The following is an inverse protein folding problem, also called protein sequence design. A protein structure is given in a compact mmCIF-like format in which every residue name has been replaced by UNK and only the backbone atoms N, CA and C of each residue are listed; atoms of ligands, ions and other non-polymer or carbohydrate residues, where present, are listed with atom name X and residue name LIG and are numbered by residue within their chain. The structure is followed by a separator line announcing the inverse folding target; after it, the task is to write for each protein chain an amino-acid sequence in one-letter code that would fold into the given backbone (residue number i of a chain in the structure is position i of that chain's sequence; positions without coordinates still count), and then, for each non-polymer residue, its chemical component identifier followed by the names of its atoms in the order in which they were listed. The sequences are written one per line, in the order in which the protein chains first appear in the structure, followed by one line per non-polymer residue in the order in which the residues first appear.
data_IF_299059048791
#
_entry.id   IF_299059048791
#
_cell.length_a   1.000
_cell.length_b   1.000
_cell.length_c   1.000
_cell.angle_alpha   90.00
_cell.angle_beta   90.00
_cell.angle_gamma   90.00
#
_symmetry.space_group_name_H-M   'P 1'
#
loop_
_entity.id
_entity.type
_entity.pdbx_description
1 polymer ?
#
# COMPACT_ATOMS: atom_id res chain seq x y z
N UNK A 1 70.28 -19.61 -6.56
CA UNK A 1 68.42 -19.79 -6.52
C UNK A 1 67.79 -18.32 -6.35
N UNK A 2 68.38 -17.34 -7.50
CA UNK A 2 67.78 -15.91 -7.59
C UNK A 2 67.53 -15.31 -9.13
N UNK A 3 66.15 -15.14 -8.97
CA UNK A 3 65.27 -14.32 -9.89
C UNK A 3 64.12 -15.48 -10.54
N UNK A 4 64.42 -16.64 -10.97
CA UNK A 4 63.07 -17.93 -11.23
C UNK A 4 62.12 -17.90 -10.19
N UNK A 5 62.81 -18.14 -9.26
CA UNK A 5 62.05 -18.75 -8.15
C UNK A 5 61.02 -16.93 -7.62
N UNK A 6 61.85 -15.88 -7.61
CA UNK A 6 60.90 -14.93 -7.22
C UNK A 6 59.79 -14.43 -7.93
N UNK A 7 60.17 -15.11 -9.65
CA UNK A 7 59.07 -14.44 -10.68
C UNK A 7 58.11 -15.12 -10.33
N UNK A 8 58.07 -16.38 -10.28
CA UNK A 8 57.11 -17.37 -9.89
C UNK A 8 56.36 -17.10 -9.09
N UNK A 9 56.93 -16.89 -7.58
CA UNK A 9 55.99 -16.13 -6.44
C UNK A 9 55.15 -14.93 -6.91
N UNK A 10 55.62 -14.15 -7.12
CA UNK A 10 54.79 -12.88 -7.58
C UNK A 10 53.78 -13.18 -8.89
N UNK A 11 53.69 -14.08 -9.79
CA UNK A 11 52.80 -14.14 -10.54
C UNK A 11 51.76 -15.02 -9.95
N UNK A 12 52.50 -16.35 -8.84
CA UNK A 12 51.09 -16.72 -8.53
C UNK A 12 50.42 -16.15 -7.56
N UNK A 13 51.08 -15.06 -6.47
CA UNK A 13 50.43 -13.84 -5.24
C UNK A 13 49.11 -13.34 -6.79
N UNK A 14 49.84 -12.47 -7.79
CA UNK A 14 48.87 -12.11 -9.05
C UNK A 14 47.59 -12.77 -9.28
N UNK A 15 47.91 -14.01 -9.71
CA UNK A 15 46.98 -14.77 -9.75
C UNK A 15 45.75 -15.08 -9.02
N UNK A 16 46.42 -15.12 -7.64
CA UNK A 16 45.48 -15.73 -6.52
C UNK A 16 45.14 -14.43 -6.43
N UNK A 17 45.28 -13.19 -6.37
CA UNK A 17 44.46 -11.50 -6.08
C UNK A 17 43.60 -11.70 -7.24
N UNK A 18 43.61 -12.10 -8.27
CA UNK A 18 42.68 -11.58 -9.66
C UNK A 18 41.87 -12.63 -9.41
N UNK A 19 42.48 -14.15 -9.05
CA UNK A 19 41.24 -15.07 -8.73
C UNK A 19 40.15 -14.63 -7.83
N UNK A 20 40.74 -13.91 -6.64
CA UNK A 20 39.99 -14.05 -5.14
C UNK A 20 39.11 -12.39 -5.40
N UNK A 21 39.93 -11.29 -6.60
CA UNK A 21 38.88 -10.29 -6.61
C UNK A 21 37.38 -10.93 -7.58
N UNK A 22 37.77 -11.68 -8.45
CA UNK A 22 36.80 -12.49 -9.62
C UNK A 22 35.45 -13.46 -8.47
N UNK A 23 36.13 -13.65 -7.87
CA UNK A 23 35.01 -14.96 -6.77
C UNK A 23 34.56 -13.53 -6.11
N UNK A 24 34.81 -12.44 -5.85
CA UNK A 24 34.28 -11.54 -4.63
C UNK A 24 33.28 -10.84 -5.66
N UNK A 25 33.54 -10.33 -6.85
CA UNK A 25 33.02 -9.70 -7.90
C UNK A 25 31.69 -10.30 -8.25
N UNK A 26 32.00 -11.78 -8.72
CA UNK A 26 31.22 -12.92 -8.99
C UNK A 26 29.51 -12.88 -7.95
N UNK A 27 30.42 -13.29 -6.72
CA UNK A 27 29.54 -13.12 -5.29
C UNK A 27 28.81 -11.92 -5.37
N UNK A 28 29.46 -10.60 -5.28
CA UNK A 28 28.36 -9.49 -5.19
C UNK A 28 27.43 -9.28 -6.10
N UNK A 29 27.79 -9.40 -7.68
CA UNK A 29 26.69 -9.54 -8.47
C UNK A 29 25.90 -10.65 -8.73
N UNK A 30 25.85 -11.73 -8.29
CA UNK A 30 25.00 -13.07 -8.24
C UNK A 30 23.78 -12.67 -7.01
N UNK A 31 24.87 -12.04 -5.86
CA UNK A 31 23.87 -11.97 -5.17
C UNK A 31 22.88 -10.79 -5.07
N UNK A 32 23.12 -9.76 -6.22
CA UNK A 32 21.98 -8.77 -6.58
C UNK A 32 21.45 -9.33 -8.17
N UNK A 33 21.40 -10.61 -8.32
CA UNK A 33 20.96 -11.39 -9.21
C UNK A 33 20.08 -11.95 -8.02
N UNK A 34 18.60 -11.23 -7.65
CA UNK A 34 17.92 -11.91 -7.07
C UNK A 34 16.66 -13.03 -8.16
N UNK A 35 16.93 -14.31 -8.31
CA UNK A 35 16.21 -15.13 -9.00
C UNK A 35 14.84 -15.17 -9.25
N UNK A 36 14.00 -12.90 -8.99
CA UNK A 36 12.63 -13.60 -9.45
C UNK A 36 12.24 -11.59 -9.31
N UNK A 37 12.71 -10.71 -9.34
CA UNK A 37 12.45 -9.21 -9.58
C UNK A 37 11.12 -8.64 -10.19
N UNK A 38 11.68 -8.93 -11.47
CA UNK A 38 10.46 -8.55 -12.77
C UNK A 38 9.04 -9.16 -12.88
N UNK A 39 8.62 -10.63 -12.52
CA UNK A 39 7.42 -10.73 -12.47
C UNK A 39 6.68 -10.79 -11.15
N UNK A 40 7.06 -11.06 -10.31
CA UNK A 40 6.21 -11.22 -8.88
C UNK A 40 6.43 -10.00 -8.41
N UNK A 41 6.88 -8.69 -8.49
CA UNK A 41 6.83 -7.36 -7.71
C UNK A 41 5.62 -6.58 -8.41
N UNK A 42 5.88 -6.80 -9.70
CA UNK A 42 4.82 -6.27 -10.51
C UNK A 42 3.06 -6.45 -10.66
N UNK A 43 3.28 -7.83 -10.17
CA UNK A 43 1.83 -8.45 -10.40
C UNK A 43 2.06 -8.80 -8.40
N UNK A 44 3.08 -8.68 -8.00
CA UNK A 44 2.65 -8.21 -6.17
C UNK A 44 1.38 -6.82 -5.95
N UNK A 45 2.10 -6.01 -6.49
CA UNK A 45 1.46 -4.78 -6.46
C UNK A 45 -0.01 -4.66 -7.08
N UNK A 46 -0.37 -5.06 -8.23
CA UNK A 46 -1.63 -5.44 -9.21
C UNK A 46 -2.46 -6.46 -7.72
N UNK A 47 -1.87 -7.58 -7.24
CA UNK A 47 -2.67 -8.27 -5.68
C UNK A 47 -2.86 -7.55 -4.83
N UNK A 48 -1.95 -6.75 -4.42
CA UNK A 48 -1.98 -5.53 -3.31
C UNK A 48 -3.41 -4.69 -3.18
N UNK A 49 -2.96 -4.08 -4.40
CA UNK A 49 -4.23 -3.11 -4.85
C UNK A 49 -5.42 -4.17 -4.97
N UNK A 50 -6.07 -5.19 -5.51
CA UNK A 50 -7.06 -5.64 -5.52
C UNK A 50 -7.05 -6.18 -3.46
N UNK A 51 -6.25 -6.76 -2.99
CA UNK A 51 -6.38 -7.03 -1.83
C UNK A 51 -6.54 -5.66 -0.77
N UNK A 52 -6.41 -4.75 -0.94
CA UNK A 52 -6.59 -3.87 -0.27
C UNK A 52 -8.12 -2.87 -0.65
N UNK A 53 -8.85 -3.10 -1.70
CA UNK A 53 -9.94 -2.88 -2.29
C UNK A 53 -11.01 -4.35 -1.38
N UNK A 54 -10.82 -5.88 -1.69
CA UNK A 54 -11.53 -6.68 -0.24
C UNK A 54 -11.03 -6.21 0.86
N UNK A 55 -10.19 -5.91 1.54
CA UNK A 55 -10.05 -5.18 2.49
C UNK A 55 -10.94 -4.41 2.97
N UNK A 56 -10.91 -3.74 2.71
CA UNK A 56 -11.99 -2.20 2.80
C UNK A 56 -13.15 -2.56 2.86
N UNK A 57 -13.51 -3.10 1.80
CA UNK A 57 -15.25 -3.65 1.65
C UNK A 57 -15.57 -4.53 2.93
N UNK A 58 -14.44 -5.71 3.78
CA UNK A 58 -14.42 -6.34 4.53
C UNK A 58 -14.45 -5.52 5.99
N UNK A 59 -13.99 -4.65 6.04
CA UNK A 59 -13.70 -3.43 7.42
C UNK A 59 -15.07 -2.68 7.04
N UNK A 60 -15.63 -1.94 6.03
CA UNK A 60 -16.78 -1.56 5.84
C UNK A 60 -17.77 -2.40 6.39
N UNK A 61 -18.28 -3.59 6.38
CA UNK A 61 -19.01 -4.82 6.45
C UNK A 61 -19.16 -5.06 8.17
N UNK A 62 -17.75 -5.27 8.14
CA UNK A 62 -17.62 -5.35 10.05
C UNK A 62 -16.84 -4.16 10.58
N UNK A 63 -17.58 -3.40 11.11
CA UNK A 63 -16.62 -2.43 11.85
C UNK A 63 -16.28 -2.83 13.26
N UNK A 64 -15.99 -3.97 13.64
CA UNK A 64 -15.27 -4.77 14.82
C UNK A 64 -14.08 -5.48 13.76
N UNK A 65 -13.72 -5.71 12.93
CA UNK A 65 -12.81 -6.22 12.37
C UNK A 65 -11.55 -5.53 12.42
N UNK A 66 -10.50 -6.08 12.48
CA UNK A 66 -9.18 -5.24 12.98
C UNK A 66 -8.41 -4.60 12.05
N UNK A 67 -8.24 -3.42 12.30
CA UNK A 67 -7.72 -2.35 10.92
C UNK A 67 -6.38 -2.49 10.59
N UNK A 68 -5.48 -2.79 11.25
CA UNK A 68 -3.82 -3.09 11.28
C UNK A 68 -3.85 -3.90 9.66
N UNK A 69 -5.11 -4.87 9.18
CA UNK A 69 -4.63 -5.39 7.81
C UNK A 69 -4.65 -4.51 7.14
N UNK A 70 -5.31 -3.57 6.87
CA UNK A 70 -5.54 -2.48 6.14
C UNK A 70 -4.22 -1.55 6.30
N UNK A 71 -3.46 -1.30 7.39
CA UNK A 71 -2.33 -0.68 7.40
C UNK A 71 -1.02 -1.21 6.84
N UNK A 72 -0.97 -2.81 7.12
CA UNK A 72 0.22 -3.71 6.61
C UNK A 72 0.39 -3.63 5.22
N UNK A 73 -1.48 -3.97 4.21
CA UNK A 73 -1.27 -3.69 2.89
C UNK A 73 -1.16 -2.28 2.66
N UNK A 74 -1.14 -1.25 2.93
CA UNK A 74 -0.81 -0.02 2.72
C UNK A 74 1.13 0.15 2.74
N UNK A 75 1.31 -0.23 3.76
CA UNK A 75 2.85 -0.40 4.19
C UNK A 75 3.53 -1.45 2.96
N UNK A 76 2.86 -2.03 2.75
CA UNK A 76 3.48 -3.04 1.33
C UNK A 76 3.73 -2.23 0.11
N UNK A 77 2.13 -1.50 0.22
CA UNK A 77 1.99 -1.03 -1.31
C UNK A 77 2.67 0.80 -1.36
N UNK A 78 3.27 1.07 -0.31
CA UNK A 78 4.41 1.89 -0.53
C UNK A 78 5.56 1.41 -0.90
N UNK A 79 5.83 0.55 -0.24
CA UNK A 79 7.34 -0.62 -0.91
C UNK A 79 7.92 -0.95 -1.52
N UNK A 80 6.70 -1.75 -2.56
CA UNK A 80 6.42 -1.41 -3.94
C UNK A 80 6.27 -0.47 -4.91
N UNK A 81 5.75 0.31 -4.40
CA UNK A 81 5.80 1.86 -5.62
C UNK A 81 6.97 2.41 -5.36
N UNK A 82 8.16 2.02 -4.08
CA UNK A 82 9.28 2.52 -4.35
C UNK A 82 10.32 1.96 -5.68
N UNK A 83 10.10 0.43 -5.76
CA UNK A 83 10.43 -0.49 -7.48
C UNK A 83 10.04 0.04 -8.10
N UNK A 84 8.76 0.49 -8.72
CA UNK A 84 8.54 1.56 -9.82
C UNK A 84 9.05 2.69 -10.27
N UNK A 85 10.12 3.33 -8.96
CA UNK A 85 11.04 4.68 -9.35
C UNK A 85 12.31 4.08 -9.74
N UNK A 86 12.73 2.95 -9.46
CA UNK A 86 14.28 2.01 -9.50
C UNK A 86 14.29 1.98 -10.91
N UNK A 87 13.67 2.19 -11.87
CA UNK A 87 13.94 1.61 -12.99
C UNK A 87 14.94 2.82 -14.21
N UNK A 88 16.15 2.83 -14.51
CA UNK A 88 17.32 3.70 -14.63
C UNK A 88 17.37 3.51 -16.25
N UNK A 89 15.85 3.92 -16.73
CA UNK A 89 15.75 3.92 -18.49
C UNK A 89 15.15 5.59 -18.34
N UNK A 90 15.57 6.40 -19.06
CA UNK A 90 14.80 7.80 -19.29
C UNK A 90 14.27 7.61 -20.77
N UNK A 91 12.96 6.83 -20.61
CA UNK A 91 12.08 7.50 -21.78
C UNK A 91 10.92 8.01 -21.73
N UNK A 92 10.31 8.76 -22.12
CA UNK A 92 9.38 9.93 -22.13
C UNK A 92 8.00 8.96 -22.08
N UNK A 93 7.96 8.01 -22.73
CA UNK A 93 6.75 6.86 -22.22
C UNK A 93 6.95 6.29 -20.92
N UNK A 94 8.35 5.75 -20.09
CA UNK A 94 7.96 5.24 -18.74
C UNK A 94 8.42 6.11 -17.73
N UNK A 95 8.72 7.60 -18.28
CA UNK A 95 8.36 8.50 -16.98
C UNK A 95 7.14 8.98 -16.83
N UNK A 96 6.57 8.92 -18.22
CA UNK A 96 5.15 9.45 -17.56
C UNK A 96 4.11 8.58 -17.53
N UNK A 97 4.67 6.71 -17.81
CA UNK A 97 3.73 5.31 -17.25
C UNK A 97 4.00 6.08 -15.39
N UNK A 98 5.36 5.97 -15.18
CA UNK A 98 5.92 6.19 -13.44
C UNK A 98 4.79 6.87 -13.09
N UNK A 99 4.62 8.54 -13.40
CA UNK A 99 4.14 9.60 -13.03
C UNK A 99 2.46 8.97 -12.53
N UNK A 100 1.77 8.47 -13.56
CA UNK A 100 0.37 7.92 -13.54
C UNK A 100 0.45 6.90 -12.52
N UNK A 101 1.14 6.06 -12.59
CA UNK A 101 1.25 5.14 -11.88
C UNK A 101 1.20 5.76 -9.77
N UNK A 102 2.30 6.52 -9.93
CA UNK A 102 2.32 7.31 -8.76
C UNK A 102 1.11 8.19 -8.47
N UNK A 103 0.69 9.34 -8.89
CA UNK A 103 -0.67 9.85 -8.85
C UNK A 103 -1.75 9.02 -8.74
N UNK A 104 -1.88 8.03 -8.92
CA UNK A 104 -2.75 6.86 -8.83
C UNK A 104 -2.91 6.28 -7.38
N UNK A 105 -1.95 5.69 -7.00
CA UNK A 105 -1.35 5.49 -5.71
C UNK A 105 -1.39 6.17 -4.35
N UNK A 106 -0.96 7.39 -5.14
CA UNK A 106 -0.69 8.39 -3.82
C UNK A 106 -2.26 8.89 -3.43
N UNK A 107 -3.01 9.07 -4.20
CA UNK A 107 -4.37 9.48 -4.13
C UNK A 107 -5.33 8.03 -3.38
N UNK A 108 -4.97 6.63 -3.97
CA UNK A 108 -5.70 5.74 -3.00
C UNK A 108 -4.84 5.63 -2.08
N UNK A 109 -3.90 5.57 -1.57
CA UNK A 109 -3.21 6.03 0.08
C UNK A 109 -4.13 7.06 1.05
N UNK A 110 -4.60 8.31 -0.17
CA UNK A 110 -5.11 9.63 0.65
C UNK A 110 -6.60 9.03 1.17
N UNK A 111 -7.14 8.47 0.23
CA UNK A 111 -8.24 7.64 -0.10
C UNK A 111 -8.75 6.70 1.82
N UNK A 112 -7.56 5.65 1.56
CA UNK A 112 -7.29 4.81 2.44
C UNK A 112 -7.50 5.20 4.01
N UNK A 113 -6.72 6.22 4.02
CA UNK A 113 -6.71 7.47 5.14
C UNK A 113 -7.59 7.56 5.67
N UNK A 114 -8.56 8.51 4.48
CA UNK A 114 -10.01 8.90 5.17
C UNK A 114 -11.04 7.97 5.24
N UNK A 115 -10.84 6.87 4.57
CA UNK A 115 -11.73 5.69 4.72
C UNK A 115 -11.56 5.39 6.26
N UNK A 116 -9.91 5.09 6.87
CA UNK A 116 -9.92 4.36 8.20
C UNK A 116 -9.79 5.37 9.32
N UNK A 117 -9.87 6.86 8.79
CA UNK A 117 -10.43 8.14 9.66
C UNK A 117 -12.36 7.55 10.03
N UNK A 118 -12.55 7.24 8.96
CA UNK A 118 -14.02 7.90 8.65
C UNK A 118 -14.74 6.52 9.51
N UNK A 119 -14.15 5.48 9.58
CA UNK A 119 -14.48 4.37 10.03
C UNK A 119 -13.94 3.89 11.76
N UNK A 120 -13.30 5.03 11.79
CA UNK A 120 -12.80 4.86 13.74
C UNK A 120 -14.15 5.99 13.86
N UNK A 121 -14.46 7.15 13.45
CA UNK A 121 -15.20 7.82 14.25
C UNK A 121 -16.93 7.37 13.89
N UNK A 122 -17.37 7.07 13.00
CA UNK A 122 -18.07 5.90 12.58
C UNK A 122 -18.60 5.05 13.68
N UNK A 123 -17.61 3.96 13.78
CA UNK A 123 -17.44 2.76 14.87
C UNK A 123 -17.77 3.81 16.20
N UNK A 124 -16.69 4.41 16.75
CA UNK A 124 -17.41 5.55 17.96
C UNK A 124 -18.49 5.83 18.38
N UNK A 125 -19.31 6.16 16.96
CA UNK A 125 -20.31 7.15 17.35
C UNK A 125 -21.41 5.95 17.32
N UNK A 126 -21.62 4.62 16.68
CA UNK A 126 -22.07 3.28 16.73
C UNK A 126 -22.09 2.68 18.45
N UNK A 127 -20.95 2.77 18.29
CA UNK A 127 -20.63 2.28 20.09
C UNK A 127 -21.02 3.00 21.28
N UNK A 128 -21.52 4.44 21.28
CA UNK A 128 -21.53 5.78 21.74
C UNK A 128 -23.21 5.54 22.02
N UNK A 129 -24.31 5.37 20.80
CA UNK A 129 -25.34 5.65 20.89
C UNK A 129 -26.66 5.52 21.88
N UNK A 130 -26.02 3.83 21.82
CA UNK A 130 -27.16 3.19 23.30
C UNK A 130 -26.55 3.71 24.45
N UNK A 131 -25.38 3.88 25.17
CA UNK A 131 -24.98 4.41 26.00
C UNK A 131 -25.53 6.00 25.84
N UNK A 132 -25.64 6.95 25.15
CA UNK A 132 -25.95 8.27 25.16
C UNK A 132 -28.04 7.87 25.34
N UNK A 133 -28.46 7.05 24.73
CA UNK A 133 -29.98 7.11 25.09
C UNK A 133 -30.05 5.75 26.34
N UNK A 134 -29.46 5.65 27.20
CA UNK A 134 -29.71 5.28 28.21
C UNK A 134 -29.37 6.30 29.29
N UNK A 135 -27.90 8.00 29.01
CA UNK A 135 -28.45 8.56 29.51
C UNK A 135 -29.94 9.44 29.40
N UNK A 136 -29.77 9.57 28.39
CA UNK A 136 -31.51 10.17 28.10
C UNK A 136 -32.56 9.64 29.02
N UNK A 137 -32.47 8.29 29.28
CA UNK A 137 -33.40 7.77 29.93
C UNK A 137 -33.40 7.93 31.38
N UNK A 138 -32.31 7.81 32.11
CA UNK A 138 -31.45 8.06 33.14
C UNK A 138 -32.02 9.02 33.56
N UNK A 139 -31.82 10.13 32.84
CA UNK A 139 -32.38 11.51 33.28
C UNK A 139 -33.76 11.75 32.69
N UNK A 140 -34.27 10.97 32.96
CA UNK A 140 -35.85 11.15 32.15
C UNK A 140 -36.48 11.98 31.02
N UNK A 141 -35.38 12.28 30.54
CA UNK A 141 -35.12 12.48 28.66
C UNK A 141 -36.11 11.71 28.28
N UNK A 142 -37.38 11.80 27.43
CA UNK A 142 -38.44 11.32 26.51
C UNK A 142 -39.10 12.23 25.81
N UNK A 143 -38.99 11.00 24.59
CA UNK A 143 -39.53 12.07 23.23
C UNK A 143 -40.25 10.80 22.58
N UNK A 144 -41.73 10.95 22.53
CA UNK A 144 -42.50 9.63 22.27
C UNK A 144 -43.90 10.32 20.65
N UNK A 145 -43.62 9.64 19.47
CA UNK A 145 -44.14 9.66 18.44
C UNK A 145 -44.89 8.09 18.10
N UNK A 146 -46.33 8.78 18.44
CA UNK A 146 -47.07 7.19 18.14
C UNK A 146 -46.91 6.54 19.55
N UNK A 147 -46.84 6.70 20.21
CA UNK A 147 -46.53 6.17 21.71
C UNK A 147 -45.22 5.18 21.39
N UNK A 148 -44.50 5.42 20.59
CA UNK A 148 -43.01 5.15 20.26
C UNK A 148 -41.71 5.92 21.04
N UNK A 149 -40.77 5.48 21.78
CA UNK A 149 -39.88 6.15 22.09
C UNK A 149 -38.84 6.77 21.08
N UNK A 150 -38.96 7.96 20.93
CA UNK A 150 -38.15 8.85 19.74
C UNK A 150 -36.55 8.28 19.51
N UNK A 151 -36.19 8.22 20.78
CA UNK A 151 -34.77 8.42 20.73
C UNK A 151 -34.39 6.96 20.55
N UNK A 152 -34.96 5.78 20.75
CA UNK A 152 -34.26 4.53 20.54
C UNK A 152 -35.11 4.16 19.29
N UNK A 153 -35.90 4.28 18.58
CA UNK A 153 -36.36 4.60 16.93
C UNK A 153 -34.82 4.76 16.25
N UNK A 154 -34.46 6.35 16.63
CA UNK A 154 -33.49 6.91 16.10
C UNK A 154 -31.68 5.73 16.35
N UNK A 155 -32.15 5.34 17.11
CA UNK A 155 -31.08 4.20 17.53
C UNK A 155 -31.00 3.06 16.66
N UNK A 156 -32.05 2.75 15.90
CA UNK A 156 -32.29 1.57 15.68
C UNK A 156 -32.45 1.79 14.05
N UNK A 157 -32.66 3.00 13.49
CA UNK A 157 -32.52 3.73 12.33
C UNK A 157 -31.14 3.77 11.93
N UNK A 158 -30.43 4.41 12.94
CA UNK A 158 -28.98 4.39 12.78
C UNK A 158 -28.40 2.94 13.05
N UNK A 159 -28.63 2.08 13.22
CA UNK A 159 -27.79 0.97 13.01
C UNK A 159 -28.42 0.17 11.52
N UNK A 160 -29.50 0.19 11.51
CA UNK A 160 -30.16 -0.09 9.94
C UNK A 160 -29.08 0.68 8.89
N UNK A 161 -29.25 1.95 8.87
CA UNK A 161 -28.35 2.82 8.22
C UNK A 161 -26.84 2.17 7.89
N UNK A 162 -26.21 1.72 9.08
CA UNK A 162 -25.08 1.28 9.12
C UNK A 162 -24.93 0.08 8.32
N UNK A 163 -26.06 -0.51 8.62
CA UNK A 163 -25.91 -2.41 8.24
C UNK A 163 -26.27 -2.55 6.50
N UNK A 164 -27.04 -1.13 6.59
CA UNK A 164 -27.42 -1.20 5.01
C UNK A 164 -27.87 -0.13 4.43
N UNK A 165 -26.38 0.34 4.11
CA UNK A 165 -26.87 1.84 3.93
C UNK A 165 -27.62 2.01 2.08
N UNK A 166 -28.77 2.46 1.96
CA UNK A 166 -29.53 1.92 1.30
C UNK A 166 -30.30 3.60 0.78
N UNK A 167 -31.02 3.97 -0.23
CA UNK A 167 -31.34 5.63 0.17
C UNK A 167 -32.96 5.41 1.10
N UNK A 168 -33.37 4.33 1.14
CA UNK A 168 -34.56 4.40 2.36
C UNK A 168 -34.13 4.66 3.92
N UNK A 169 -32.98 3.54 3.74
CA UNK A 169 -32.64 3.85 5.72
C UNK A 169 -32.21 5.37 5.79
N UNK A 170 -31.30 6.06 4.64
CA UNK A 170 -30.48 7.06 4.96
C UNK A 170 -31.59 8.26 5.42
N UNK A 171 -33.12 7.99 4.00
CA UNK A 171 -33.87 9.04 4.21
C UNK A 171 -34.48 8.64 5.85
N UNK A 172 -34.60 7.75 6.09
CA UNK A 172 -35.39 7.24 7.53
C UNK A 172 -34.58 8.47 8.69
N UNK A 173 -33.57 8.10 8.82
CA UNK A 173 -32.37 8.40 9.68
C UNK A 173 -31.99 9.76 9.38
N UNK A 174 -32.22 10.59 8.45
CA UNK A 174 -32.53 12.02 8.38
C UNK A 174 -33.23 12.77 8.85
N UNK A 175 -34.72 12.09 8.69
CA UNK A 175 -36.01 12.78 9.05
C UNK A 175 -35.92 12.78 10.34
N UNK A 176 -35.32 11.29 11.08
CA UNK A 176 -35.21 11.60 12.58
C UNK A 176 -33.99 12.47 13.04
N UNK A 177 -33.30 13.12 12.39
CA UNK A 177 -32.13 14.06 12.09
C UNK A 177 -33.05 15.08 12.16
N UNK A 178 -34.06 15.18 11.38
CA UNK A 178 -35.02 17.06 11.33
C UNK A 178 -35.51 16.90 12.53
N UNK A 179 -36.08 15.73 13.10
CA UNK A 179 -36.96 15.72 14.00
C UNK A 179 -36.37 16.41 15.22
N UNK A 180 -34.89 15.75 15.51
CA UNK A 180 -33.74 15.88 16.08
C UNK A 180 -33.30 17.70 16.51
N UNK A 181 -33.55 18.07 15.22
CA UNK A 181 -32.93 19.55 15.40
C UNK A 181 -33.79 20.53 15.32
N UNK A 182 -35.68 19.65 15.60
CA UNK A 182 -36.65 20.96 15.91
C UNK A 182 -36.64 21.12 17.62
N UNK A 183 -36.41 19.53 18.39
CA UNK A 183 -36.26 19.28 19.53
C UNK A 183 -35.39 20.61 20.21
N UNK A 184 -33.88 20.51 19.47
CA UNK A 184 -32.80 21.19 19.56
C UNK A 184 -33.36 23.02 19.65
N UNK A 185 -34.56 22.94 18.65
CA UNK A 185 -34.58 24.25 18.25
C UNK A 185 -35.80 24.75 19.34
N UNK A 186 -36.59 24.06 19.61
CA UNK A 186 -37.41 24.40 20.82
C UNK A 186 -36.88 24.97 22.09
N UNK A 187 -36.10 24.83 22.62
CA UNK A 187 -35.03 25.30 23.80
C UNK A 187 -34.08 26.70 23.71
N UNK A 188 -34.35 27.61 24.32
CA UNK A 188 -33.32 28.76 24.78
C UNK A 188 -32.03 28.48 25.11
N UNK A 189 -32.16 26.93 25.78
CA UNK A 189 -30.70 26.62 25.91
C UNK A 189 -30.85 25.03 25.83
N UNK A 190 -30.58 24.32 24.72
CA UNK A 190 -30.70 23.13 24.45
C UNK A 190 -30.23 22.17 25.29
N UNK A 191 -30.80 21.02 25.47
CA UNK A 191 -30.19 20.11 26.72
C UNK A 191 -28.87 19.08 26.04
N UNK A 192 -27.72 19.18 26.86
CA UNK A 192 -26.41 19.02 26.46
C UNK A 192 -26.85 17.55 25.97
N UNK A 193 -27.49 16.52 26.82
CA UNK A 193 -27.46 14.95 26.52
C UNK A 193 -28.22 15.00 25.26
N UNK A 194 -28.97 15.63 24.96
CA UNK A 194 -29.68 15.53 23.32
C UNK A 194 -28.61 16.06 22.36
N UNK A 195 -28.29 17.40 22.72
CA UNK A 195 -26.88 17.52 22.15
C UNK A 195 -25.65 16.46 21.49
N UNK A 196 -24.96 15.93 22.33
CA UNK A 196 -24.35 14.93 22.06
C UNK A 196 -25.36 13.64 21.74
N UNK A 197 -26.32 13.19 22.01
CA UNK A 197 -26.90 12.24 20.93
C UNK A 197 -26.89 12.55 19.43
N UNK A 198 -27.72 13.83 19.21
CA UNK A 198 -27.53 14.49 18.19
C UNK A 198 -26.39 14.03 17.43
N UNK A 199 -25.17 14.73 18.02
CA UNK A 199 -24.06 14.48 17.08
C UNK A 199 -23.67 13.20 16.94
N UNK A 200 -23.81 12.27 17.47
CA UNK A 200 -23.51 10.60 17.29
C UNK A 200 -24.48 9.97 15.69
N UNK A 201 -25.60 10.76 15.65
CA UNK A 201 -26.37 10.41 14.79
C UNK A 201 -25.29 11.74 13.45
N UNK A 202 -25.65 12.48 13.35
CA UNK A 202 -24.81 13.30 12.55
C UNK A 202 -23.70 13.01 12.05
N UNK A 203 -22.65 12.19 12.82
CA UNK A 203 -21.27 11.56 12.72
C UNK A 203 -21.64 9.90 11.60
N UNK A 204 -22.71 9.55 12.46
CA UNK A 204 -23.41 7.95 11.32
C UNK A 204 -23.89 8.47 9.98
N UNK A 205 -24.54 9.29 10.20
CA UNK A 205 -25.48 10.02 8.69
C UNK A 205 -24.22 10.30 7.55
N UNK A 206 -22.86 11.07 8.22
CA UNK A 206 -21.96 11.53 7.71
C UNK A 206 -21.00 10.76 7.00
N UNK A 207 -20.52 9.85 8.02
CA UNK A 207 -19.51 8.78 7.96
C UNK A 207 -19.58 7.84 6.98
N UNK A 208 -21.08 7.43 7.76
CA UNK A 208 -21.72 6.23 6.28
C UNK A 208 -22.06 6.10 4.92
N UNK A 209 -22.42 7.65 4.57
CA UNK A 209 -22.15 8.16 3.11
C UNK A 209 -20.33 8.18 2.65
N UNK A 210 -19.90 8.89 3.55
CA UNK A 210 -18.52 9.27 3.13
C UNK A 210 -17.93 7.53 2.63
N UNK A 211 -17.76 6.85 3.83
CA UNK A 211 -17.50 5.33 3.56
C UNK A 211 -17.41 4.69 2.23
N UNK A 212 -19.23 4.67 2.33
CA UNK A 212 -19.47 3.94 0.74
C UNK A 212 -19.37 4.55 -0.34
N UNK A 213 -19.01 5.89 -0.54
CA UNK A 213 -18.40 7.02 -1.74
C UNK A 213 -17.17 6.38 -2.30
N UNK A 214 -15.99 6.26 -0.78
CA UNK A 214 -15.49 5.97 -0.65
C UNK A 214 -14.92 4.50 -1.39
N UNK A 215 -16.02 3.34 -1.08
CA UNK A 215 -15.21 2.14 -1.41
C UNK A 215 -16.09 1.80 -2.69
N UNK A 216 -17.00 2.91 -3.14
CA UNK A 216 -17.23 2.70 -4.27
C UNK A 216 -16.30 2.90 -5.25
N UNK A 217 -15.30 4.60 -4.89
CA UNK A 217 -14.86 4.72 -5.66
C UNK A 217 -13.45 3.55 -5.76
N UNK A 218 -12.93 2.79 -4.94
CA UNK A 218 -12.03 2.06 -5.12
C UNK A 218 -12.50 0.52 -6.19
N UNK A 219 -13.95 0.33 -6.27
CA UNK A 219 -14.47 -0.42 -7.59
C UNK A 219 -14.37 0.45 -8.84
N UNK A 220 -14.48 1.66 -8.90
CA UNK A 220 -14.57 2.79 -10.59
C UNK A 220 -13.31 2.63 -10.92
N UNK A 221 -11.85 2.55 -10.30
CA UNK A 221 -10.66 3.52 -10.43
C UNK A 221 -9.98 3.27 -12.13
N UNK A 222 -9.98 4.28 -12.65
CA UNK A 222 -8.69 3.78 -14.05
C UNK A 222 -7.73 2.58 -13.84
N UNK A 223 -7.94 1.70 -14.74
CA UNK A 223 -7.04 0.46 -14.42
C UNK A 223 -5.69 1.24 -15.05
N UNK A 224 -4.60 1.25 -14.27
CA UNK A 224 -3.36 1.67 -14.25
C UNK A 224 -2.65 0.19 -15.48
N UNK A 225 -3.11 -1.23 -15.33
CA UNK A 225 -2.67 -1.98 -15.60
C UNK A 225 -1.56 -1.72 -17.09
N UNK A 226 -1.98 -0.58 -17.95
CA UNK A 226 -1.31 -0.26 -19.26
C UNK A 226 -0.17 0.15 -18.92
N UNK A 227 0.20 1.14 -17.85
CA UNK A 227 0.95 1.66 -17.47
C UNK A 227 2.21 1.04 -16.35
N UNK A 228 1.35 -0.35 -15.90
CA UNK A 228 2.29 -1.22 -15.20
C UNK A 228 2.65 -2.12 -16.13
N UNK A 229 2.52 -2.85 -17.25
CA UNK A 229 2.60 -3.57 -18.12
C UNK A 229 3.44 -2.44 -18.55
N UNK A 230 3.89 -1.38 -19.19
CA UNK A 230 5.11 -0.56 -19.53
C UNK A 230 6.46 -0.48 -18.89
N UNK A 231 5.85 -0.13 -17.18
CA UNK A 231 7.25 0.04 -16.29
C UNK A 231 7.56 -1.62 -16.21
N UNK A 232 7.18 -2.53 -16.23
CA UNK A 232 7.31 -3.82 -16.13
C UNK A 232 8.25 -4.25 -16.98
N UNK A 233 7.71 -4.28 -18.95
CA UNK A 233 8.24 -4.02 -19.81
C UNK A 233 10.46 -3.18 -19.60
N UNK A 234 10.12 -1.86 -19.15
CA UNK A 234 11.47 -1.42 -18.99
C UNK A 234 12.40 -1.83 -17.90
N UNK A 235 11.31 -2.31 -16.86
CA UNK A 235 12.24 -2.77 -15.81
C UNK A 235 13.07 -4.52 -16.36
N UNK A 236 12.00 -5.08 -17.13
CA UNK A 236 12.83 -7.00 -17.37
C UNK A 236 13.82 -5.85 -18.02
N UNK A 237 13.57 -5.23 -19.14
CA UNK A 237 14.69 -5.12 -20.10
C UNK A 237 16.54 -4.51 -19.51
N UNK A 238 15.84 -3.56 -18.35
CA UNK A 238 17.13 -3.05 -17.71
C UNK A 238 18.00 -4.32 -16.80
N UNK A 239 16.80 -4.89 -16.20
CA UNK A 239 17.40 -6.28 -15.94
C UNK A 239 18.21 -7.10 -16.51
N UNK A 240 17.55 -7.59 -18.00
CA UNK A 240 18.25 -8.03 -19.03
C UNK A 240 19.71 -7.82 -19.16
N UNK A 241 19.91 -6.27 -19.30
CA UNK A 241 21.22 -5.78 -20.03
C UNK A 241 21.84 -5.33 -18.71
N UNK A 242 21.89 -5.37 -17.27
CA UNK A 242 22.45 -5.60 -16.30
C UNK A 242 23.19 -7.06 -16.59
N UNK A 243 22.90 -8.06 -16.42
CA UNK A 243 23.06 -9.56 -16.29
C UNK A 243 24.20 -9.47 -18.12
N UNK A 244 23.90 -9.23 -19.34
CA UNK A 244 24.73 -8.72 -20.18
C UNK A 244 25.41 -8.17 -20.01
N UNK A 245 25.62 -7.24 -19.33
CA UNK A 245 26.69 -6.48 -18.68
C UNK A 245 28.00 -6.96 -18.21
N UNK A 246 27.37 -7.70 -17.42
CA UNK A 246 28.05 -8.88 -15.83
C UNK A 246 28.77 -9.71 -16.72
N UNK A 247 27.81 -10.42 -18.04
CA UNK A 247 28.45 -11.42 -18.56
C UNK A 247 29.83 -11.13 -19.38
N UNK A 248 29.82 -9.82 -20.03
CA UNK A 248 30.58 -9.48 -21.07
C UNK A 248 32.01 -9.14 -19.66
N UNK A 249 31.46 -8.45 -18.68
CA UNK A 249 32.91 -8.13 -17.38
C UNK A 249 33.56 -9.66 -17.55
N UNK A 250 32.90 -10.56 -17.08
CA UNK A 250 33.45 -11.99 -16.37
C UNK A 250 34.11 -12.77 -17.70
N UNK A 251 33.70 -12.26 -19.25
CA UNK A 251 34.57 -13.18 -20.31
C UNK A 251 35.42 -12.12 -20.59
N UNK A 252 35.61 -10.73 -20.53
CA UNK A 252 36.40 -10.10 -20.29
C UNK A 252 38.05 -10.53 -20.08
N UNK A 253 37.55 -10.38 -18.37
CA UNK A 253 38.92 -11.05 -17.01
C UNK A 253 38.99 -12.27 -17.30
N UNK A 254 37.90 -13.19 -18.01
CA UNK A 254 38.42 -14.51 -18.31
C UNK A 254 39.75 -14.58 -19.70
N UNK A 255 39.26 -13.75 -20.53
CA UNK A 255 40.65 -13.55 -21.88
C UNK A 255 41.69 -12.97 -20.76
N UNK A 256 41.53 -12.09 -20.16
CA UNK A 256 42.58 -11.47 -19.67
C UNK A 256 43.76 -12.70 -18.90
N UNK A 257 42.84 -13.58 -18.01
CA UNK A 257 43.57 -14.42 -17.12
C UNK A 257 44.15 -15.58 -18.31
N UNK A 258 43.73 -16.03 -19.20
CA UNK A 258 44.08 -17.15 -20.31
C UNK A 258 45.23 -16.18 -21.09
N UNK A 259 45.13 -14.92 -21.42
CA UNK A 259 46.34 -14.08 -22.31
C UNK A 259 47.40 -14.02 -21.03
N UNK A 260 47.51 -13.98 -19.62
CA UNK A 260 48.26 -13.75 -18.74
C UNK A 260 49.47 -15.26 -18.59
N UNK A 261 48.29 -16.14 -18.37
CA UNK A 261 48.81 -17.53 -18.39
C UNK A 261 48.90 -18.07 -19.86
N UNK A 262 49.00 -17.71 -20.63
CA UNK A 262 49.70 -17.80 -22.25
C UNK A 262 51.64 -17.26 -22.21
N UNK A 263 51.34 -15.78 -21.77
CA UNK A 263 52.41 -14.71 -21.60
C UNK A 263 53.65 -15.60 -20.75
N UNK A 264 52.81 -16.12 -19.27
CA UNK A 264 53.91 -16.87 -18.33
C UNK A 264 54.50 -18.05 -19.04
N UNK A 265 53.55 -18.80 -19.83
CA UNK A 265 54.00 -20.17 -20.34
C UNK A 265 55.22 -19.65 -21.17
N UNK A 266 55.26 -18.64 -22.09
CA UNK A 266 55.60 -18.27 -23.15
C UNK A 266 56.91 -17.55 -22.32
N UNK A 267 57.36 -16.77 -21.35
CA UNK A 267 58.46 -16.56 -20.55
C UNK A 267 58.80 -17.43 -20.30
N UNK A 268 58.43 -18.29 -19.43
CA UNK A 268 59.11 -19.60 -18.98
C UNK A 268 59.97 -20.59 -19.48
N UNK A 269 59.57 -20.78 -20.68
CA UNK A 269 59.72 -21.73 -22.03
C UNK A 269 61.09 -21.01 -22.65
N UNK A 270 61.45 -19.63 -22.59
CA UNK A 270 62.07 -18.95 -23.00
C UNK A 270 63.20 -18.20 -22.14
N UNK A 271 63.45 -18.82 -20.72
CA UNK A 271 63.91 -18.93 -19.73
C UNK A 271 64.30 -20.06 -19.28
N UNK A 272 63.88 -21.69 -19.59
CA UNK A 272 64.44 -22.37 -19.75
C UNK A 272 65.53 -22.77 -21.36
#
# INVERSE_FOLDING_TARGET
MKGTRLIVLILSILLLTISSGLLFYKNLFLLESISSGGKVDFEELRYTDLQINATAAMLRKNLSADSTMLENEVTRLKELMNIVTDVNKSTPELSNSITKIRLYFDKKIIDLNNFQTGLKELKKAVDSLNPAYNELSRNKIKFSVDNRDFYRECVVDALFYVSLSNNDNEIRLSEDKKILSQILGFAKAPNPNVQKFSAYIDIVLKRTKEIDRLTENFNKDISINNELMIVGKYYKESQDSKAHDGEIFLSMIFGAIVLYLISVVVILRKLT
#
